data_IF_359858318857
#
_entry.id   IF_359858318857
#
_cell.length_a   1.000
_cell.length_b   1.000
_cell.length_c   1.000
_cell.angle_alpha   90.00
_cell.angle_beta   90.00
_cell.angle_gamma   90.00
#
_symmetry.space_group_name_H-M   'P 1'
#
loop_
_entity.id
_entity.type
_entity.pdbx_description
1 polymer ?
#
# COMPACT_ATOMS: atom_id res chain seq x y z
N UNK A 1 64.61 16.23 -18.00
CA UNK A 1 64.59 17.63 -17.02
C UNK A 1 62.99 17.52 -16.65
N UNK A 2 62.22 16.10 -16.38
CA UNK A 2 62.09 16.21 -14.99
C UNK A 2 60.96 17.59 -14.27
N UNK A 3 59.71 17.10 -14.09
CA UNK A 3 58.86 17.58 -12.70
C UNK A 3 58.12 18.76 -13.30
N UNK A 4 57.07 19.03 -13.47
CA UNK A 4 56.16 20.43 -12.78
C UNK A 4 54.81 19.95 -13.03
N UNK A 5 54.31 18.93 -14.26
CA UNK A 5 52.89 18.75 -14.50
C UNK A 5 52.37 17.85 -13.37
N UNK A 6 53.23 17.38 -12.88
CA UNK A 6 52.60 16.37 -11.14
C UNK A 6 51.37 16.94 -10.50
N UNK A 7 50.43 17.86 -10.89
CA UNK A 7 49.37 18.71 -10.42
C UNK A 7 48.17 18.53 -10.90
N UNK A 8 47.96 18.52 -12.28
CA UNK A 8 46.60 18.75 -12.97
C UNK A 8 46.01 17.56 -13.69
N UNK A 9 46.27 16.45 -12.99
CA UNK A 9 45.26 14.84 -14.17
C UNK A 9 44.61 14.23 -12.61
N UNK A 10 44.33 15.44 -11.30
CA UNK A 10 43.58 14.97 -10.16
C UNK A 10 42.44 15.49 -10.52
N UNK A 11 41.78 16.13 -11.02
CA UNK A 11 40.57 16.99 -11.26
C UNK A 11 39.49 16.01 -12.37
N UNK A 12 39.67 15.21 -12.42
CA UNK A 12 38.45 14.55 -13.63
C UNK A 12 38.07 13.17 -13.29
N UNK A 13 37.82 12.81 -11.77
CA UNK A 13 37.08 11.60 -11.63
C UNK A 13 36.30 11.38 -10.62
N UNK A 14 35.60 11.37 -10.42
CA UNK A 14 34.64 11.38 -9.03
C UNK A 14 32.77 12.52 -9.02
N UNK A 15 32.54 12.73 -10.62
CA UNK A 15 31.09 12.97 -10.24
C UNK A 15 30.59 11.62 -10.30
N UNK A 16 29.81 10.97 -9.68
CA UNK A 16 28.77 9.79 -9.62
C UNK A 16 27.74 10.59 -9.07
N UNK A 17 27.21 10.58 -10.25
CA UNK A 17 25.75 11.37 -10.08
C UNK A 17 24.81 9.97 -9.85
N UNK A 18 24.49 9.52 -7.98
CA UNK A 18 23.70 9.11 -7.76
C UNK A 18 22.46 9.16 -7.71
N UNK A 19 21.55 8.43 -8.96
CA UNK A 19 20.19 8.55 -8.85
C UNK A 19 19.35 8.05 -8.19
N UNK A 20 18.89 9.01 -7.13
CA UNK A 20 17.88 8.29 -6.09
C UNK A 20 17.35 7.24 -6.30
N UNK A 21 16.88 6.23 -6.85
CA UNK A 21 15.88 5.66 -6.99
C UNK A 21 14.69 5.78 -6.02
N UNK A 22 13.78 6.65 -6.05
CA UNK A 22 12.41 6.60 -5.66
C UNK A 22 11.57 5.10 -6.03
N UNK A 23 11.84 4.34 -4.71
CA UNK A 23 10.86 3.33 -4.64
C UNK A 23 9.06 3.99 -4.33
N UNK A 24 8.42 3.57 -5.13
CA UNK A 24 6.79 3.46 -5.24
C UNK A 24 6.63 2.55 -4.63
N UNK A 25 5.52 3.52 -3.06
CA UNK A 25 5.22 2.45 -2.38
C UNK A 25 4.16 1.29 -2.57
N UNK A 26 3.96 0.11 -3.32
CA UNK A 26 3.67 -0.81 -3.61
C UNK A 26 2.20 -0.82 -2.28
N UNK A 27 1.11 -0.29 -2.56
CA UNK A 27 -0.48 0.02 -2.00
C UNK A 27 -0.55 -1.76 -1.86
N UNK A 28 -0.63 -2.17 -0.63
CA UNK A 28 -1.34 -3.24 -0.59
C UNK A 28 -2.61 -3.67 -0.25
N UNK A 29 -3.80 -4.51 -0.01
CA UNK A 29 -4.59 -4.58 0.12
C UNK A 29 -5.04 -4.07 1.39
N UNK A 30 -4.16 -4.67 2.11
CA UNK A 30 -4.15 -4.45 3.78
C UNK A 30 -4.05 -2.66 3.82
N UNK A 31 -3.51 -2.37 3.16
CA UNK A 31 -2.99 -0.69 3.17
C UNK A 31 -4.00 0.48 2.73
N UNK A 32 -5.38 -0.66 1.81
CA UNK A 32 -6.37 0.09 1.30
C UNK A 32 -7.43 -0.10 2.02
N UNK A 33 -7.91 -1.57 2.98
CA UNK A 33 -8.89 -1.36 3.72
C UNK A 33 -8.80 -0.88 5.30
N UNK A 34 -6.70 -0.57 5.72
CA UNK A 34 -7.03 0.39 6.25
C UNK A 34 -7.13 1.68 6.61
N UNK A 35 -7.28 2.58 5.30
CA UNK A 35 -7.16 3.78 5.08
C UNK A 35 -8.97 3.85 4.80
N UNK A 36 -9.76 3.10 4.55
CA UNK A 36 -11.13 3.25 3.37
C UNK A 36 -12.19 2.47 4.18
N UNK A 37 -12.08 1.69 5.18
CA UNK A 37 -13.08 0.61 5.35
C UNK A 37 -13.12 0.30 6.97
N UNK A 38 -11.66 0.46 7.90
CA UNK A 38 -11.76 -0.10 8.94
C UNK A 38 -12.03 0.78 10.13
N UNK A 39 -12.33 2.42 9.71
CA UNK A 39 -13.12 3.27 10.53
C UNK A 39 -14.07 2.85 11.10
N UNK A 40 -15.19 1.80 10.05
CA UNK A 40 -16.80 1.39 10.25
C UNK A 40 -16.54 0.27 10.86
N UNK A 41 -15.41 -1.14 10.35
CA UNK A 41 -15.16 -2.18 10.42
C UNK A 41 -14.67 -2.83 11.00
N UNK A 42 -14.14 -2.24 11.81
CA UNK A 42 -13.06 -2.81 12.98
C UNK A 42 -13.45 -3.92 13.95
N UNK A 43 -12.80 -4.55 14.81
CA UNK A 43 -13.08 -5.30 15.87
C UNK A 43 -14.01 -4.61 16.93
N UNK A 44 -14.01 -3.37 16.77
CA UNK A 44 -15.02 -2.55 17.99
C UNK A 44 -16.44 -2.24 17.59
N UNK A 45 -15.80 -1.22 16.53
CA UNK A 45 -17.04 -0.38 16.22
C UNK A 45 -18.31 -1.39 15.20
N UNK A 46 -17.76 -2.42 14.82
CA UNK A 46 -18.27 -3.52 13.67
C UNK A 46 -19.80 -2.67 13.15
N UNK A 47 -19.61 -1.76 12.60
CA UNK A 47 -20.70 -0.99 11.86
C UNK A 47 -21.65 -2.49 10.65
N UNK A 48 -23.00 -2.34 10.73
CA UNK A 48 -23.31 -3.16 10.11
C UNK A 48 -23.32 -5.09 10.54
N UNK A 49 -22.53 -5.07 11.57
CA UNK A 49 -22.13 -6.39 11.66
C UNK A 49 -21.35 -6.99 10.71
N UNK A 50 -20.36 -6.14 10.57
CA UNK A 50 -19.01 -6.27 9.51
C UNK A 50 -17.69 -6.14 10.63
N UNK A 51 -17.05 -7.02 10.86
CA UNK A 51 -15.59 -7.13 11.16
C UNK A 51 -14.30 -7.53 10.10
N UNK A 52 -13.67 -6.67 9.35
CA UNK A 52 -12.99 -6.77 8.36
C UNK A 52 -11.26 -7.14 9.40
N UNK A 53 -11.36 -7.48 10.40
CA UNK A 53 -10.14 -7.87 11.01
C UNK A 53 -10.20 -9.46 11.57
N UNK A 54 -11.58 -9.64 11.44
CA UNK A 54 -12.21 -11.14 11.77
C UNK A 54 -11.88 -11.79 10.45
N UNK A 55 -12.31 -10.96 9.17
CA UNK A 55 -12.77 -11.85 7.52
C UNK A 55 -11.53 -12.29 7.01
N UNK A 56 -11.26 -13.41 7.36
CA UNK A 56 -9.84 -13.74 6.37
C UNK A 56 -9.89 -13.92 4.84
N UNK A 57 -8.82 -13.54 4.19
CA UNK A 57 -8.86 -13.44 2.68
C UNK A 57 -8.75 -14.89 2.42
N UNK A 58 -9.39 -15.74 2.79
CA UNK A 58 -9.32 -17.34 2.28
C UNK A 58 -10.43 -17.65 1.66
N UNK A 59 -10.55 -17.79 -0.11
CA UNK A 59 -11.41 -17.64 -0.88
C UNK A 59 -12.11 -19.45 -1.72
N UNK A 60 -11.05 -20.35 -0.78
CA UNK A 60 -11.42 -21.51 -0.62
C UNK A 60 -12.24 -21.73 0.07
N UNK A 61 -12.82 -21.29 1.05
CA UNK A 61 -14.07 -21.21 2.34
C UNK A 61 -15.09 -20.86 1.50
N UNK A 62 -15.62 -21.44 1.16
CA UNK A 62 -17.25 -20.89 0.63
C UNK A 62 -18.13 -19.58 1.17
N UNK A 63 -18.30 -20.09 2.63
CA UNK A 63 -19.36 -18.50 3.38
C UNK A 63 -17.59 -17.93 4.03
N UNK A 64 -16.73 -17.81 3.89
CA UNK A 64 -15.78 -16.60 4.14
C UNK A 64 -15.98 -15.78 2.53
N UNK A 65 -15.86 -17.08 0.77
CA UNK A 65 -15.74 -16.09 -0.22
C UNK A 65 -17.66 -15.30 -0.38
N UNK A 66 -18.18 -16.13 0.54
CA UNK A 66 -19.69 -15.13 0.39
C UNK A 66 -19.71 -14.26 1.05
N UNK A 67 -19.63 -14.31 1.85
CA UNK A 67 -18.79 -12.94 2.78
C UNK A 67 -18.28 -11.56 2.03
N UNK A 68 -17.57 -12.21 1.57
CA UNK A 68 -16.19 -11.12 0.56
C UNK A 68 -17.53 -10.71 -0.90
N UNK A 69 -18.11 -11.40 -0.82
CA UNK A 69 -19.14 -10.87 -2.40
C UNK A 69 -19.86 -10.35 -1.86
N UNK A 70 -20.54 -10.24 -0.71
CA UNK A 70 -21.56 -9.58 -0.47
C UNK A 70 -20.98 -8.35 0.24
N UNK A 71 -19.86 -8.15 0.66
CA UNK A 71 -19.09 -6.80 0.97
C UNK A 71 -18.54 -6.07 -0.77
N UNK A 72 -18.26 -6.76 -1.74
CA UNK A 72 -18.35 -5.81 -2.82
C UNK A 72 -19.35 -5.23 -3.58
N UNK A 73 -20.86 -6.33 -2.98
CA UNK A 73 -22.11 -5.94 -3.72
C UNK A 73 -22.31 -4.64 -3.13
N UNK A 74 -22.36 -4.73 -1.82
CA UNK A 74 -22.50 -3.51 -1.11
C UNK A 74 -22.17 -2.22 -1.45
N UNK A 75 -20.70 -2.31 -1.49
CA UNK A 75 -19.61 -1.13 -2.13
C UNK A 75 -20.69 -0.98 -3.68
N UNK A 76 -20.72 -2.07 -4.20
CA UNK A 76 -21.07 -1.71 -5.76
C UNK A 76 -22.83 -0.77 -5.92
N UNK A 77 -23.44 -1.34 -4.77
CA UNK A 77 -24.55 -0.66 -4.21
C UNK A 77 -24.87 0.71 -4.05
N UNK A 78 -23.63 1.14 -3.67
CA UNK A 78 -23.21 2.35 -2.90
C UNK A 78 -23.76 2.86 -1.50
N UNK A 79 -24.30 1.52 -0.98
CA UNK A 79 -24.31 1.48 0.61
C UNK A 79 -23.25 1.58 1.14
N UNK A 80 -22.13 1.80 0.88
CA UNK A 80 -20.54 1.76 1.69
C UNK A 80 -19.52 2.69 0.85
N UNK A 81 -19.76 3.58 1.26
CA UNK A 81 -19.74 4.26 2.88
C UNK A 81 -20.93 4.88 2.29
N UNK A 82 -21.84 4.83 3.58
CA UNK A 82 -22.81 5.07 3.54
C UNK A 82 -22.98 7.07 3.88
N UNK A 83 -23.91 7.93 2.89
CA UNK A 83 -23.96 9.58 3.06
C UNK A 83 -23.79 9.93 4.42
N UNK A 84 -23.43 10.89 4.81
CA UNK A 84 -23.66 11.57 6.19
C UNK A 84 -24.46 12.04 6.33
#
# INVERSE_FOLDING_TARGET
>A
MTSIFSRRVWIFLSAVSVCAVASAVESTPASFFAKHCTECHDKDTKKGNLDLAALKADFADTENFARWVKVHDRIAAGEMPPKK
#
